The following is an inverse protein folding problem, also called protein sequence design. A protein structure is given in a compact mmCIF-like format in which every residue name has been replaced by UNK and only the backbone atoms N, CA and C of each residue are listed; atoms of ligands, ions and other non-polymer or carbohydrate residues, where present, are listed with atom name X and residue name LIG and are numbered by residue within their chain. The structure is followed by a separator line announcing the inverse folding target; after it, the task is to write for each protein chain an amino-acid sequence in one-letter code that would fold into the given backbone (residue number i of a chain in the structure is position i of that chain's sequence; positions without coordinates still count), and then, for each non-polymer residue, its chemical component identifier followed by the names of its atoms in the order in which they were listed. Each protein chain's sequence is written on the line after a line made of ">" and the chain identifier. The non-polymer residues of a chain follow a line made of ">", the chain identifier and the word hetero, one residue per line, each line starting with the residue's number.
data_IF_673868029469
#
_entry.id   IF_673868029469
#
_cell.length_a   1.000
_cell.length_b   1.000
_cell.length_c   1.000
_cell.angle_alpha   90.00
_cell.angle_beta   90.00
_cell.angle_gamma   90.00
#
_symmetry.space_group_name_H-M   'P 1'
#
loop_
_entity.id
_entity.type
_entity.pdbx_description
1 polymer ?
#
# COMPACT_ATOMS: atom_id res chain seq x y z
N UNK A 1 13.69 -23.78 0.03
CA UNK A 1 12.40 -23.99 -0.74
C UNK A 1 12.16 -22.41 -0.96
N UNK A 2 12.06 -21.72 -1.65
CA UNK A 2 11.09 -20.71 -2.20
C UNK A 2 9.94 -20.86 -2.05
N UNK A 3 9.19 -20.93 -1.40
CA UNK A 3 7.39 -21.23 -1.76
C UNK A 3 7.29 -19.97 -2.64
N UNK A 4 5.53 -20.52 -3.01
CA UNK A 4 5.40 -19.52 -4.31
C UNK A 4 5.16 -18.24 -3.84
N UNK A 5 5.32 -17.31 -4.72
CA UNK A 5 4.72 -16.41 -4.48
C UNK A 5 2.84 -15.75 -3.81
N UNK A 6 3.09 -15.35 -2.73
CA UNK A 6 1.50 -15.45 -2.61
C UNK A 6 0.83 -13.82 -1.86
N UNK A 7 -0.21 -13.06 -2.71
CA UNK A 7 -0.65 -12.15 -2.40
C UNK A 7 -1.90 -12.50 -1.50
N UNK A 8 -2.07 -11.95 -0.39
CA UNK A 8 -3.81 -11.63 0.49
C UNK A 8 -3.80 -10.36 0.41
N UNK A 9 -5.32 -10.01 1.10
CA UNK A 9 -5.61 -9.29 1.35
C UNK A 9 -6.69 -8.90 2.12
N UNK A 10 -7.21 -8.04 2.95
CA UNK A 10 -8.59 -7.96 4.08
C UNK A 10 -8.42 -6.92 4.00
N UNK A 11 -9.85 -6.65 4.77
CA UNK A 11 -10.40 -5.12 5.33
C UNK A 11 -11.72 -4.78 4.18
N UNK A 12 -12.59 -4.21 4.42
CA UNK A 12 -13.61 -2.71 4.08
C UNK A 12 -12.63 -1.90 3.15
N UNK A 13 -13.50 -1.32 2.33
CA UNK A 13 -13.27 0.30 1.84
C UNK A 13 -13.66 1.46 3.24
N UNK A 14 -14.88 1.00 3.80
CA UNK A 14 -14.83 1.80 5.20
C UNK A 14 -14.60 1.01 5.93
N UNK A 15 -14.23 0.57 6.34
CA UNK A 15 -13.37 -0.06 7.64
C UNK A 15 -12.41 0.71 8.06
N UNK A 16 -11.61 0.58 9.12
CA UNK A 16 -10.56 0.87 10.10
C UNK A 16 -9.73 0.87 9.40
N UNK A 17 -9.16 -0.41 8.40
CA UNK A 17 -8.00 -0.41 7.92
C UNK A 17 -8.04 -1.38 6.89
N UNK A 18 -7.22 -1.79 5.76
CA UNK A 18 -6.68 -2.58 4.96
C UNK A 18 -5.39 -2.89 5.31
N UNK A 19 -5.51 -4.73 4.65
CA UNK A 19 -4.53 -5.17 4.99
C UNK A 19 -3.78 -5.85 3.80
N UNK A 20 -2.73 -6.17 3.69
CA UNK A 20 -2.25 -7.13 2.70
C UNK A 20 -0.68 -7.92 3.26
N UNK A 21 -0.94 -9.37 3.04
CA UNK A 21 0.16 -9.98 3.61
C UNK A 21 0.74 -10.80 2.35
N UNK A 22 2.16 -10.61 1.96
CA UNK A 22 2.65 -10.71 0.64
C UNK A 22 3.73 -12.00 1.10
N UNK A 23 3.93 -13.40 1.10
CA UNK A 23 4.98 -14.33 1.23
C UNK A 23 5.29 -15.07 0.18
N UNK A 24 6.43 -15.91 0.12
CA UNK A 24 7.61 -15.95 -0.53
C UNK A 24 8.67 -14.84 -1.21
N UNK A 25 8.42 -14.10 -0.79
CA UNK A 25 9.48 -12.75 -1.06
C UNK A 25 11.03 -13.26 -0.54
N UNK A 26 12.23 -13.51 -1.73
CA UNK A 26 13.35 -13.77 -1.11
C UNK A 26 14.14 -12.91 0.19
N UNK A 27 14.67 -13.68 0.90
CA UNK A 27 15.36 -13.06 2.13
C UNK A 27 16.36 -11.97 1.58
N UNK A 28 17.00 -10.69 2.38
CA UNK A 28 17.74 -9.84 1.71
C UNK A 28 17.42 -8.88 0.82
N UNK A 29 15.80 -8.98 0.24
CA UNK A 29 15.26 -7.64 -0.59
C UNK A 29 15.24 -6.41 0.60
N UNK A 30 15.96 -5.27 -0.18
CA UNK A 30 15.90 -4.06 0.87
C UNK A 30 14.48 -3.71 0.49
N UNK A 31 13.62 -3.28 1.33
CA UNK A 31 12.29 -3.17 1.24
C UNK A 31 12.18 -2.28 2.55
N UNK A 32 11.69 -0.68 2.33
CA UNK A 32 11.52 0.02 3.65
C UNK A 32 9.81 0.84 3.08
N UNK A 33 9.25 1.09 4.19
CA UNK A 33 7.89 1.68 4.08
C UNK A 33 7.61 3.14 2.87
N UNK A 34 9.05 3.87 2.77
CA UNK A 34 9.09 4.74 1.77
C UNK A 34 8.58 4.37 0.55
N UNK A 35 9.37 3.03 -0.24
CA UNK A 35 9.15 2.30 -1.45
C UNK A 35 7.52 2.30 -1.71
N UNK A 36 6.66 1.82 -0.51
CA UNK A 36 5.11 1.39 -1.04
C UNK A 36 4.62 2.72 -0.88
N UNK A 37 5.13 3.71 0.04
CA UNK A 37 4.16 5.15 0.47
C UNK A 37 4.28 6.06 -1.08
N UNK A 38 5.29 6.21 -1.82
CA UNK A 38 5.98 6.41 -2.96
C UNK A 38 5.03 5.81 -3.98
N UNK A 39 4.82 5.03 -4.48
CA UNK A 39 4.23 4.12 -5.15
C UNK A 39 2.53 3.95 -4.77
N UNK A 40 1.54 4.39 -3.63
CA UNK A 40 0.65 4.39 -2.66
C UNK A 40 0.19 5.98 -3.93
N UNK A 41 1.43 6.67 -3.46
CA UNK A 41 0.78 8.21 -3.82
C UNK A 41 0.78 9.09 -5.16
N UNK A 42 1.78 7.70 -5.80
CA UNK A 42 1.91 7.76 -7.65
C UNK A 42 0.25 7.30 -7.99
N UNK A 43 -0.40 6.50 -6.93
CA UNK A 43 -1.56 6.05 -7.18
C UNK A 43 -3.13 6.99 -7.34
N UNK A 44 -2.51 7.52 -6.04
CA UNK A 44 -3.51 8.43 -5.71
C UNK A 44 -3.59 9.91 -6.26
N UNK A 45 -2.60 10.02 -7.51
CA UNK A 45 -2.26 11.27 -8.38
C UNK A 45 -2.43 10.87 -9.44
N UNK A 46 -2.83 10.01 -10.23
CA UNK A 46 -3.31 9.60 -11.45
C UNK A 46 -4.46 10.77 -12.19
N UNK A 47 -4.47 10.91 -13.00
CA UNK A 47 -5.10 11.34 -14.45
C UNK A 47 -6.34 11.99 -13.98
N UNK A 48 -6.97 13.04 -14.05
CA UNK A 48 -8.44 13.03 -13.85
C UNK A 48 -8.40 13.98 -12.39
N UNK A 49 -7.80 13.66 -11.35
CA UNK A 49 -7.92 13.90 -9.52
C UNK A 49 -8.16 15.45 -9.85
N UNK A 50 -8.52 16.60 -10.20
CA UNK A 50 -8.79 17.81 -9.73
C UNK A 50 -8.82 18.03 -8.00
N UNK A 51 -7.94 19.35 -7.53
CA UNK A 51 -7.87 19.90 -6.20
C UNK A 51 -9.32 19.52 -5.07
N UNK A 52 -10.23 19.24 -5.48
CA UNK A 52 -11.04 18.79 -4.39
C UNK A 52 -11.12 17.21 -3.68
N UNK A 53 -10.05 16.67 -4.32
CA UNK A 53 -10.14 15.70 -3.40
C UNK A 53 -8.74 15.49 -2.64
N UNK A 54 -8.32 16.81 -2.09
CA UNK A 54 -7.41 16.88 -0.93
C UNK A 54 -7.67 16.53 0.37
N UNK A 55 -8.09 15.29 0.76
CA UNK A 55 -8.26 15.12 1.87
C UNK A 55 -7.21 13.97 1.91
N UNK A 56 -6.00 14.17 2.04
CA UNK A 56 -4.77 13.33 2.55
C UNK A 56 -5.62 13.17 4.51
N UNK A 57 -6.16 12.50 4.79
CA UNK A 57 -6.14 11.78 6.63
C UNK A 57 -4.38 12.28 7.27
N UNK A 58 -4.36 13.05 8.03
CA UNK A 58 -3.21 13.63 8.64
C UNK A 58 -2.71 12.43 9.59
N UNK A 59 -1.94 12.08 9.45
CA UNK A 59 -1.63 10.74 10.87
C UNK A 59 -1.38 11.54 12.01
N UNK A 60 -2.57 10.90 12.84
CA UNK A 60 -1.61 11.07 14.12
C UNK A 60 -0.71 10.02 14.59
N UNK A 61 0.30 10.48 15.04
CA UNK A 61 1.23 9.38 16.03
C UNK A 61 1.09 8.24 15.82
#
# INVERSE_FOLDING_TARGET
>A
MSGVFRFLTAGESHGEALVAVVDGVPAGLPLTERHINEDLARRQRGYGRGGRMSRSSRGRR
#
